data_IF_679368196958
#
_entry.id   IF_679368196958
#
_cell.length_a   1.000
_cell.length_b   1.000
_cell.length_c   1.000
_cell.angle_alpha   90.00
_cell.angle_beta   90.00
_cell.angle_gamma   90.00
#
_symmetry.space_group_name_H-M   'P 1'
#
loop_
_entity.id
_entity.type
_entity.pdbx_description
1 polymer ?
#
# COMPACT_ATOMS: atom_id res chain seq x y z
N UNK A 1 -7.81 -6.16 -14.65
CA UNK A 1 -7.81 -4.36 -13.82
C UNK A 1 -7.14 -3.91 -14.49
N UNK A 2 -7.76 -2.59 -14.32
CA UNK A 2 -6.49 -1.47 -14.59
C UNK A 2 -5.42 -1.07 -13.61
N UNK A 3 -4.37 -1.03 -14.44
CA UNK A 3 -3.44 -0.78 -13.40
C UNK A 3 -3.75 0.54 -12.78
N UNK A 4 -2.88 0.45 -11.03
CA UNK A 4 -3.22 2.01 -10.63
C UNK A 4 -1.49 2.37 -10.75
N UNK A 5 -1.16 3.67 -11.47
CA UNK A 5 -0.46 4.48 -11.29
C UNK A 5 0.09 5.12 -10.23
N UNK A 6 1.09 4.43 -9.44
CA UNK A 6 1.49 5.00 -8.33
C UNK A 6 3.18 4.32 -8.31
N UNK A 7 4.09 5.59 -7.65
CA UNK A 7 5.85 5.39 -7.23
C UNK A 7 5.57 5.26 -5.90
N UNK A 8 6.54 4.32 -5.49
CA UNK A 8 6.81 4.56 -3.80
C UNK A 8 7.92 5.52 -4.27
N UNK A 9 7.86 6.40 -3.40
CA UNK A 9 8.81 7.72 -3.96
C UNK A 9 9.85 8.15 -2.89
N UNK A 10 9.87 7.13 -1.19
CA UNK A 10 10.46 6.78 -0.31
C UNK A 10 9.94 5.58 0.46
N UNK A 11 10.57 5.06 1.42
CA UNK A 11 10.44 4.43 2.44
C UNK A 11 11.40 4.98 4.07
N UNK A 12 10.86 4.91 4.92
CA UNK A 12 11.07 5.57 6.12
C UNK A 12 11.54 4.54 6.81
N UNK A 13 12.25 3.99 7.42
CA UNK A 13 12.98 2.91 8.06
C UNK A 13 13.29 3.76 9.39
N UNK A 14 13.58 2.38 10.40
CA UNK A 14 13.73 2.80 11.77
C UNK A 14 13.82 4.07 12.09
N UNK A 15 14.27 4.33 12.88
CA UNK A 15 14.85 5.96 13.50
C UNK A 15 14.70 7.36 12.46
N UNK A 16 13.82 6.93 11.73
CA UNK A 16 14.00 8.43 10.37
C UNK A 16 14.61 8.18 9.75
N UNK A 17 15.14 7.08 8.95
CA UNK A 17 16.01 7.24 7.75
C UNK A 17 15.26 6.63 6.27
N UNK A 18 15.36 8.03 5.86
CA UNK A 18 14.80 7.66 4.35
C UNK A 18 15.56 7.04 3.44
N UNK A 19 14.97 5.83 3.01
CA UNK A 19 15.81 5.16 1.55
C UNK A 19 14.94 5.51 0.75
N UNK A 20 15.33 5.66 -0.70
CA UNK A 20 14.71 5.37 -2.02
C UNK A 20 14.68 4.14 -2.40
N UNK A 21 13.48 3.55 -2.60
CA UNK A 21 13.43 2.19 -3.19
C UNK A 21 14.01 1.82 -4.91
N UNK A 22 14.36 0.55 -5.23
CA UNK A 22 15.00 0.10 -6.03
C UNK A 22 13.61 -0.99 -6.72
N UNK A 23 13.26 -1.48 -7.54
CA UNK A 23 12.20 -2.44 -7.82
C UNK A 23 12.62 -3.67 -6.91
N UNK A 24 13.69 -3.93 -6.57
CA UNK A 24 13.79 -5.07 -5.80
C UNK A 24 13.63 -4.71 -4.18
N UNK A 25 13.27 -3.77 -3.32
CA UNK A 25 13.51 -3.55 -2.37
C UNK A 25 12.42 -4.05 -1.41
N UNK A 26 12.65 -4.73 -0.50
CA UNK A 26 11.98 -5.73 0.69
C UNK A 26 11.52 -4.40 1.66
N UNK A 27 9.84 -4.52 1.17
CA UNK A 27 8.97 -3.94 2.69
C UNK A 27 9.60 -4.72 3.87
N UNK A 28 9.34 -4.06 5.00
CA UNK A 28 9.32 -4.80 6.28
C UNK A 28 8.43 -4.52 7.26
N UNK A 29 7.81 -5.22 8.52
CA UNK A 29 6.95 -4.43 9.21
C UNK A 29 7.03 -3.05 10.15
N UNK A 30 6.46 -2.42 9.74
CA UNK A 30 6.75 -0.91 10.52
C UNK A 30 7.33 0.25 9.80
N UNK A 31 7.61 -0.14 8.48
CA UNK A 31 8.49 0.22 7.48
C UNK A 31 7.28 1.50 7.18
N UNK A 32 7.46 2.66 7.46
CA UNK A 32 6.25 4.13 6.61
C UNK A 32 6.99 4.16 5.33
N UNK A 33 5.61 4.39 4.26
CA UNK A 33 5.24 4.00 2.50
C UNK A 33 5.09 5.45 2.30
N UNK A 34 5.96 6.41 1.72
CA UNK A 34 5.68 7.64 0.75
C UNK A 34 5.32 7.08 -0.48
N UNK A 35 4.26 7.37 -0.67
CA UNK A 35 3.75 6.58 -1.93
C UNK A 35 2.71 7.95 -2.98
N UNK A 36 4.12 8.57 -3.92
CA UNK A 36 3.48 9.28 -5.10
C UNK A 36 2.53 8.54 -6.22
N UNK A 37 1.16 9.47 -6.53
CA UNK A 37 0.03 9.00 -7.49
C UNK A 37 -0.65 9.96 -7.86
N UNK A 38 -1.42 9.70 -8.66
CA UNK A 38 -2.21 10.83 -9.32
C UNK A 38 -3.80 10.78 -8.28
N UNK A 39 -4.11 11.93 -8.33
CA UNK A 39 -5.88 12.09 -7.12
C UNK A 39 -6.82 11.03 -7.31
N UNK A 40 -6.65 10.91 -9.11
CA UNK A 40 -8.07 9.57 -9.08
C UNK A 40 -7.78 8.31 -8.45
N UNK A 41 -6.24 7.98 -8.33
CA UNK A 41 -6.12 6.66 -7.49
C UNK A 41 -5.66 6.74 -6.50
N UNK A 42 -5.55 8.08 -5.72
CA UNK A 42 -5.19 7.61 -4.08
C UNK A 42 -6.34 7.19 -3.55
N UNK A 43 -7.28 7.44 -3.19
CA UNK A 43 -8.62 6.19 -2.55
C UNK A 43 -8.75 5.08 -3.17
N UNK A 44 -8.44 4.50 -4.38
CA UNK A 44 -8.25 3.30 -4.26
C UNK A 44 -6.97 2.69 -3.85
N UNK A 45 -5.68 3.24 -3.88
CA UNK A 45 -4.66 2.84 -3.38
C UNK A 45 -4.60 3.00 -1.59
N UNK A 46 -5.40 3.28 -1.19
CA UNK A 46 -5.37 3.61 0.11
C UNK A 46 -6.45 2.27 0.91
N UNK A 47 -7.73 2.01 0.33
CA UNK A 47 -8.53 0.95 0.16
C UNK A 47 -7.67 -0.18 0.00
N UNK A 48 -6.67 -0.57 -0.84
CA UNK A 48 -5.81 -2.13 -1.17
C UNK A 48 -4.42 -2.22 0.08
N UNK A 49 -3.97 -1.29 0.50
CA UNK A 49 -3.37 -0.88 1.78
C UNK A 49 -4.01 -1.01 3.16
N UNK A 50 -5.09 -0.66 3.28
CA UNK A 50 -6.09 -0.95 4.38
C UNK A 50 -6.65 -2.26 4.70
N UNK A 51 -6.17 -3.50 3.88
CA UNK A 51 -6.70 -4.96 3.50
C UNK A 51 -8.06 -4.53 2.88
N UNK A 52 -8.77 -4.20 2.68
CA UNK A 52 -10.28 -3.97 1.64
C UNK A 52 -10.91 -3.79 2.46
N UNK A 53 -12.67 -4.01 2.52
CA UNK A 53 -13.44 -4.68 3.22
C UNK A 53 -13.49 -5.96 3.22
N UNK A 54 -13.01 -6.64 4.42
CA UNK A 54 -13.03 -8.18 4.39
C UNK A 54 -14.59 -8.77 4.21
N UNK A 55 -14.23 -9.36 2.96
CA UNK A 55 -15.64 -10.24 2.97
C UNK A 55 -15.50 -11.81 3.63
N UNK A 56 -15.96 -10.92 4.67
CA UNK A 56 -16.60 -12.41 5.64
C UNK A 56 -17.50 -12.80 4.24
N UNK A 57 -17.32 -14.24 4.33
CA UNK A 57 -18.41 -14.98 3.72
C UNK A 57 -19.73 -15.03 4.62
N UNK A 58 -20.74 -14.35 4.98
CA UNK A 58 -21.71 -14.72 5.30
C UNK A 58 -22.20 -16.41 4.95
N UNK A 59 -21.16 -17.37 5.63
CA UNK A 59 -22.59 -18.61 5.90
C UNK A 59 -23.62 -17.91 6.66
N UNK A 60 -24.28 -18.14 6.02
CA UNK A 60 -25.56 -18.84 6.53
C UNK A 60 -25.43 -20.23 6.45
N UNK A 61 -25.51 -20.50 8.22
CA UNK A 61 -26.12 -21.65 8.19
C UNK A 61 -27.46 -21.91 8.15
N UNK A 62 -27.72 -22.81 7.27
CA UNK A 62 -28.91 -23.56 7.21
C UNK A 62 -29.47 -24.53 8.73
#
# INVERSE_FOLDING_TARGET
MKKLNCLIGAIIKDQNWAVIPFGNTILEPDDQVIIVTIPENASKIREMLEGGPVRTNHIMEE
#
